data_IF_949746818476
#
_entry.id   IF_949746818476
#
_cell.length_a   1.000
_cell.length_b   1.000
_cell.length_c   1.000
_cell.angle_alpha   90.00
_cell.angle_beta   90.00
_cell.angle_gamma   90.00
#
_symmetry.space_group_name_H-M   'P 1'
#
loop_
_entity.id
_entity.type
_entity.pdbx_description
1 polymer ?
#
# COMPACT_ATOMS: atom_id res chain seq x y z
N UNK A 1 -3.65 37.92 10.04
CA UNK A 1 -2.40 36.84 9.44
C UNK A 1 -3.04 36.66 8.07
N UNK A 2 -2.45 36.09 7.03
CA UNK A 2 -3.03 35.28 5.88
C UNK A 2 -3.03 33.55 6.78
N UNK A 3 -4.43 33.45 6.39
CA UNK A 3 -4.52 31.98 6.66
C UNK A 3 -4.59 31.20 5.11
N UNK A 4 -4.64 29.84 5.39
CA UNK A 4 -4.16 28.71 4.19
C UNK A 4 -5.52 27.54 4.38
N UNK A 5 -6.31 27.38 3.49
CA UNK A 5 -7.02 26.29 3.72
C UNK A 5 -6.21 24.84 3.68
N UNK A 6 -6.32 23.97 4.58
CA UNK A 6 -5.40 22.80 4.59
C UNK A 6 -6.53 21.81 5.00
N UNK A 7 -6.44 20.69 4.88
CA UNK A 7 -7.42 19.78 5.12
C UNK A 7 -6.60 18.83 6.48
N UNK A 8 -7.47 18.70 7.63
CA UNK A 8 -7.37 17.66 8.41
C UNK A 8 -7.38 15.87 7.50
N UNK A 9 -7.25 15.09 8.55
CA UNK A 9 -6.94 13.67 8.38
C UNK A 9 -8.23 13.03 8.16
N UNK A 10 -9.27 13.38 8.21
CA UNK A 10 -10.80 13.16 7.74
C UNK A 10 -11.61 13.33 6.88
N UNK A 11 -10.47 14.86 6.10
CA UNK A 11 -10.98 15.59 4.81
C UNK A 11 -12.13 17.08 4.98
N UNK A 12 -11.85 17.41 6.63
CA UNK A 12 -12.41 19.05 7.36
C UNK A 12 -11.43 19.49 6.53
N UNK A 13 -11.99 20.76 5.87
CA UNK A 13 -11.66 22.04 5.91
C UNK A 13 -11.08 22.76 6.75
N UNK A 14 -10.06 22.80 7.21
CA UNK A 14 -9.39 23.83 8.40
C UNK A 14 -8.45 25.10 7.71
N UNK A 15 -8.66 26.20 8.17
CA UNK A 15 -7.44 27.56 7.77
C UNK A 15 -7.00 27.69 8.85
N UNK A 16 -5.21 27.53 8.49
CA UNK A 16 -4.20 27.86 9.94
C UNK A 16 -3.25 28.86 8.94
N UNK A 17 -2.56 29.55 9.94
CA UNK A 17 -1.97 29.87 9.94
C UNK A 17 -0.19 29.53 9.37
N UNK A 18 0.56 30.57 8.68
CA UNK A 18 1.71 29.47 8.36
C UNK A 18 2.52 28.79 9.19
N UNK A 19 2.48 29.87 10.30
CA UNK A 19 3.49 29.17 11.98
C UNK A 19 2.52 27.79 12.31
N UNK A 20 1.26 27.69 12.49
CA UNK A 20 0.64 26.82 12.72
C UNK A 20 0.72 25.26 11.99
N UNK A 21 0.89 25.55 10.13
CA UNK A 21 1.29 24.60 9.41
C UNK A 21 3.19 24.26 9.97
N UNK A 22 3.41 25.33 9.65
CA UNK A 22 5.22 24.76 10.36
C UNK A 22 5.31 24.22 11.42
N UNK A 23 4.52 24.47 12.52
CA UNK A 23 4.46 23.70 13.38
C UNK A 23 4.20 22.31 13.63
N UNK A 24 2.74 22.05 13.17
CA UNK A 24 2.47 20.75 12.30
C UNK A 24 3.24 19.91 11.64
N UNK A 25 4.21 20.59 10.75
CA UNK A 25 5.38 19.76 9.88
C UNK A 25 6.38 19.30 10.92
N UNK A 26 6.97 20.12 12.03
CA UNK A 26 7.64 19.68 13.00
C UNK A 26 7.40 18.74 13.99
N UNK A 27 6.60 18.60 13.93
CA UNK A 27 5.36 17.88 14.94
C UNK A 27 5.30 16.42 14.14
N UNK A 28 5.10 16.41 13.00
CA UNK A 28 4.54 15.23 12.12
C UNK A 28 5.79 14.25 11.92
N UNK A 29 7.41 14.95 12.10
CA UNK A 29 8.68 14.99 11.27
C UNK A 29 9.11 14.34 12.62
N UNK A 30 9.02 14.80 14.01
CA UNK A 30 9.78 14.37 15.26
C UNK A 30 8.88 13.28 15.71
N UNK A 31 7.47 13.02 15.42
CA UNK A 31 6.99 11.67 15.62
C UNK A 31 7.56 10.55 14.47
N UNK A 32 7.42 10.59 13.33
CA UNK A 32 8.34 9.49 12.47
C UNK A 32 9.57 9.32 13.03
N UNK A 33 10.30 10.32 12.95
CA UNK A 33 11.91 10.28 13.48
C UNK A 33 12.56 9.15 14.86
N UNK A 34 11.16 9.92 15.90
CA UNK A 34 11.56 8.89 16.67
C UNK A 34 10.58 7.91 16.59
N UNK A 35 9.79 7.22 15.88
CA UNK A 35 8.92 6.04 16.13
C UNK A 35 10.31 5.18 15.44
N UNK A 36 10.74 5.45 13.92
CA UNK A 36 11.64 4.68 12.88
C UNK A 36 13.09 4.83 13.48
N UNK A 37 13.37 5.57 14.28
CA UNK A 37 14.68 5.95 14.51
C UNK A 37 15.58 6.47 13.34
N UNK A 38 15.01 7.15 12.67
CA UNK A 38 15.50 8.00 11.45
C UNK A 38 15.86 9.60 11.67
N UNK A 39 16.84 9.94 10.76
CA UNK A 39 16.66 11.29 10.41
C UNK A 39 15.75 11.96 10.18
N UNK A 40 15.48 13.46 10.92
CA UNK A 40 14.47 14.15 10.30
C UNK A 40 14.87 14.61 8.94
N UNK A 41 13.84 15.05 8.15
CA UNK A 41 13.69 16.08 6.97
C UNK A 41 14.90 17.36 7.44
N UNK A 42 15.60 17.45 6.52
CA UNK A 42 16.58 18.85 5.73
C UNK A 42 15.86 19.73 6.10
N UNK A 43 16.07 20.99 6.65
CA UNK A 43 15.56 22.68 6.50
C UNK A 43 15.38 22.52 5.13
N UNK A 44 15.54 22.58 4.19
CA UNK A 44 15.41 22.45 2.65
C UNK A 44 13.95 22.09 2.53
N UNK A 45 13.66 20.67 3.02
CA UNK A 45 12.97 19.98 2.60
C UNK A 45 11.33 20.63 3.64
N UNK A 46 11.68 20.87 4.58
CA UNK A 46 10.79 21.75 5.29
C UNK A 46 10.36 22.98 4.71
N UNK A 47 11.30 23.76 4.09
CA UNK A 47 10.88 24.68 3.61
C UNK A 47 10.42 24.95 2.45
N UNK A 48 10.70 23.54 1.32
CA UNK A 48 9.76 23.19 0.19
C UNK A 48 8.41 22.69 0.84
N UNK A 49 8.22 21.95 1.38
CA UNK A 49 7.01 21.43 2.08
C UNK A 49 6.19 22.00 2.27
N UNK A 50 6.66 23.31 3.14
CA UNK A 50 5.53 24.60 3.33
C UNK A 50 5.13 25.45 1.95
N UNK A 51 6.07 25.10 1.12
CA UNK A 51 5.89 26.02 0.02
C UNK A 51 4.60 25.08 -0.72
N UNK A 52 4.64 24.16 -0.81
CA UNK A 52 3.37 22.87 -1.45
C UNK A 52 2.07 23.18 -1.01
N UNK A 53 2.50 23.41 0.58
CA UNK A 53 0.92 23.01 1.56
C UNK A 53 -0.03 24.42 1.16
N UNK A 54 1.37 26.09 1.17
CA UNK A 54 0.54 27.28 1.38
C UNK A 54 0.54 27.79 -0.31
N UNK A 55 0.56 27.08 -1.57
CA UNK A 55 0.14 26.96 -2.65
C UNK A 55 -1.00 27.62 -2.94
N UNK A 56 -1.40 28.52 -3.94
CA UNK A 56 -2.64 29.40 -3.43
C UNK A 56 -3.53 28.73 -4.59
N UNK A 57 -2.57 27.62 -5.73
CA UNK A 57 -3.45 27.22 -6.80
C UNK A 57 -4.10 25.71 -6.12
N UNK A 58 -5.63 25.17 -6.98
CA UNK A 58 -5.94 24.20 -6.38
C UNK A 58 -5.66 22.72 -6.58
N UNK A 59 -4.79 23.02 -7.59
CA UNK A 59 -3.71 21.70 -8.02
C UNK A 59 -2.77 21.91 -8.17
N UNK A 60 -1.76 21.26 -7.54
CA UNK A 60 -0.20 21.26 -7.98
C UNK A 60 0.48 20.02 -8.44
N UNK A 61 1.71 20.61 -9.64
CA UNK A 61 2.12 19.00 -9.85
C UNK A 61 3.71 19.12 -10.06
N UNK A 62 3.99 18.27 -10.65
CA UNK A 62 5.79 17.88 -10.74
C UNK A 62 6.14 18.80 -12.19
N UNK A 63 7.50 19.18 -12.31
CA UNK A 63 7.77 19.56 -13.36
C UNK A 63 8.09 18.82 -14.44
N UNK A 64 7.84 19.09 -16.22
CA UNK A 64 7.59 18.01 -16.80
C UNK A 64 9.14 17.84 -17.07
N UNK A 65 9.36 16.02 -16.86
CA UNK A 65 10.68 15.52 -16.86
C UNK A 65 10.69 15.14 -15.46
N UNK A 66 9.92 15.42 -14.64
CA UNK A 66 10.13 14.95 -13.15
C UNK A 66 8.65 13.96 -13.17
N UNK A 67 7.92 13.72 -13.70
CA UNK A 67 7.00 12.76 -13.84
C UNK A 67 7.60 10.87 -13.09
N UNK A 68 7.11 10.42 -12.48
CA UNK A 68 7.01 9.34 -11.86
C UNK A 68 6.16 8.28 -12.21
N UNK A 69 6.18 7.17 -12.38
CA UNK A 69 5.38 5.79 -13.02
C UNK A 69 4.00 6.05 -11.83
N UNK A 70 3.19 5.73 -12.67
CA UNK A 70 1.20 5.54 -11.58
C UNK A 70 0.97 4.10 -11.57
N UNK A 71 0.87 3.08 -10.53
CA UNK A 71 0.78 2.05 -10.04
C UNK A 71 -0.02 2.02 -9.31
N UNK A 72 -1.44 1.37 -10.23
CA UNK A 72 -2.59 1.30 -9.58
C UNK A 72 -3.11 0.04 -9.36
N UNK A 73 -3.66 -0.29 -7.76
CA UNK A 73 -4.66 -1.35 -7.40
C UNK A 73 -6.08 -1.32 -7.25
N UNK A 74 -6.43 -2.49 -6.92
CA UNK A 74 -7.62 -2.50 -7.27
C UNK A 74 -8.54 -2.88 -8.53
N UNK A 75 -7.83 -2.15 -9.73
CA UNK A 75 -7.86 -2.42 -10.72
C UNK A 75 -9.67 -2.21 -11.07
N UNK A 76 -9.98 -2.69 -12.37
CA UNK A 76 -11.58 -2.26 -12.81
C UNK A 76 -12.72 -2.21 -11.68
N UNK A 77 -11.87 -2.61 -10.14
CA UNK A 77 -12.93 -2.17 -9.08
C UNK A 77 -13.21 -0.83 -8.64
N UNK A 78 -12.38 0.02 -9.01
CA UNK A 78 -12.82 1.27 -8.90
C UNK A 78 -13.85 2.13 -9.39
N UNK A 79 -13.88 1.11 -10.92
CA UNK A 79 -15.16 2.14 -11.19
C UNK A 79 -16.45 0.93 -10.69
N UNK A 80 -16.39 0.09 -10.97
CA UNK A 80 -17.50 -0.93 -11.05
C UNK A 80 -18.14 -1.41 -9.22
N UNK A 81 -16.85 -1.32 -8.23
CA UNK A 81 -16.80 -1.99 -6.91
C UNK A 81 -17.95 -0.73 -6.23
N UNK A 82 -18.55 -0.99 -5.29
CA UNK A 82 -19.19 0.30 -4.35
C UNK A 82 -18.06 1.45 -3.37
N UNK A 83 -19.02 2.49 -3.14
CA UNK A 83 -18.21 2.95 -2.29
C UNK A 83 -17.50 2.42 -0.68
N UNK A 84 -17.37 1.15 -0.28
CA UNK A 84 -17.06 0.89 0.68
C UNK A 84 -15.95 0.18 0.35
N UNK A 85 -15.62 -0.38 -0.83
CA UNK A 85 -14.31 -0.67 -1.72
C UNK A 85 -13.32 0.49 -2.52
N UNK A 86 -13.69 1.77 -2.17
CA UNK A 86 -13.53 3.17 -3.12
C UNK A 86 -14.08 3.51 -4.40
N UNK A 87 -15.01 2.31 -4.82
CA UNK A 87 -15.22 2.14 -6.16
C UNK A 87 -16.47 3.15 -6.24
N UNK A 88 -16.65 3.57 -7.47
CA UNK A 88 -17.97 4.61 -8.23
C UNK A 88 -19.32 3.93 -8.35
N UNK A 89 -19.42 2.50 -8.28
CA UNK A 89 -20.64 1.98 -8.90
C UNK A 89 -21.56 2.04 -9.95
N UNK A 90 -20.41 2.27 -11.03
CA UNK A 90 -20.53 2.43 -12.47
C UNK A 90 -20.66 0.92 -12.44
N UNK A 91 -22.19 0.50 -13.40
CA UNK A 91 -21.98 -0.70 -14.16
C UNK A 91 -21.35 -0.83 -15.13
N UNK A 92 -19.77 -1.29 -14.93
CA UNK A 92 -19.30 -1.66 -16.30
C UNK A 92 -18.63 -3.51 -16.04
N UNK A 93 -18.11 -3.96 -16.82
CA UNK A 93 -17.47 -5.24 -16.80
C UNK A 93 -15.93 -5.24 -17.14
N UNK A 94 -15.62 -5.63 -16.61
CA UNK A 94 -13.89 -5.94 -16.18
C UNK A 94 -13.09 -5.43 -17.30
N UNK A 95 -13.40 -6.17 -18.23
CA UNK A 95 -12.23 -5.93 -19.51
C UNK A 95 -12.62 -4.25 -19.79
N UNK A 96 -14.18 -3.71 -19.96
CA UNK A 96 -13.81 -2.45 -20.49
C UNK A 96 -13.78 -1.50 -19.31
N UNK A 97 -13.91 -1.61 -17.93
CA UNK A 97 -13.12 -0.55 -17.09
C UNK A 97 -11.68 -0.74 -17.33
N UNK A 98 -10.86 -2.10 -17.31
CA UNK A 98 -9.52 -2.04 -17.52
C UNK A 98 -9.06 -0.82 -19.46
N UNK A 99 -9.77 -1.28 -19.57
CA UNK A 99 -9.85 -0.16 -21.21
C UNK A 99 -9.86 1.05 -20.68
N UNK A 100 -11.10 1.55 -20.09
CA UNK A 100 -11.43 3.09 -19.77
C UNK A 100 -9.84 3.37 -18.86
N UNK A 101 -9.14 2.58 -17.68
CA UNK A 101 -8.03 3.41 -17.41
C UNK A 101 -7.29 3.36 -18.53
N UNK A 102 -6.93 2.27 -19.18
CA UNK A 102 -5.63 2.84 -20.25
C UNK A 102 -5.76 3.59 -21.20
N UNK A 103 -7.17 3.76 -21.60
CA UNK A 103 -7.31 5.04 -23.03
C UNK A 103 -7.81 6.11 -22.47
N UNK A 104 -8.77 6.03 -21.73
CA UNK A 104 -8.79 7.68 -21.14
C UNK A 104 -8.47 8.03 -19.49
N UNK A 105 -8.01 7.28 -19.03
CA UNK A 105 -7.33 7.96 -17.87
C UNK A 105 -5.89 7.77 -17.76
N UNK A 106 -5.09 7.14 -18.95
CA UNK A 106 -3.59 7.38 -18.61
C UNK A 106 -2.77 6.14 -17.68
N UNK A 107 -3.47 5.75 -17.51
CA UNK A 107 -2.53 4.63 -16.05
C UNK A 107 -1.63 3.93 -17.09
N UNK A 108 -0.23 4.03 -16.37
CA UNK A 108 1.41 3.81 -16.82
C UNK A 108 0.88 2.24 -16.52
N UNK A 109 0.31 1.62 -15.64
CA UNK A 109 0.04 0.23 -15.47
C UNK A 109 -1.25 0.29 -14.00
N UNK A 110 -1.65 -1.45 -14.43
CA UNK A 110 -2.95 -1.21 -13.65
C UNK A 110 -2.96 -2.52 -13.04
N UNK A 111 -4.21 -3.59 -12.80
CA UNK A 111 -4.53 -4.51 -12.43
C UNK A 111 -5.53 -5.12 -12.65
N UNK A 112 -5.82 -6.36 -12.71
CA UNK A 112 -7.46 -7.24 -12.68
C UNK A 112 -7.30 -7.82 -11.62
N UNK A 113 -8.71 -7.64 -10.40
CA UNK A 113 -8.68 -8.24 -9.19
C UNK A 113 -9.96 -8.91 -9.49
N UNK A 114 -10.32 -9.83 -7.90
CA UNK A 114 -11.70 -10.11 -7.74
C UNK A 114 -12.41 -9.08 -6.57
N UNK A 115 -13.43 -9.13 -6.67
CA UNK A 115 -14.35 -7.89 -5.47
C UNK A 115 -13.94 -8.00 -4.12
N UNK A 116 -13.22 -9.13 -3.72
CA UNK A 116 -13.09 -9.41 -2.42
C UNK A 116 -11.62 -9.09 -1.99
N UNK A 117 -11.09 -9.15 -3.32
CA UNK A 117 -9.32 -8.41 -3.19
C UNK A 117 -8.62 -9.40 -2.50
N UNK A 118 -8.65 -10.59 -2.11
CA UNK A 118 -8.22 -11.41 -1.39
C UNK A 118 -7.38 -12.98 -1.92
N UNK A 119 -6.44 -13.41 -1.57
CA UNK A 119 -6.24 -14.74 -2.32
C UNK A 119 -7.03 -15.89 -1.83
N UNK A 120 -7.65 -15.72 -0.78
CA UNK A 120 -8.23 -16.95 -0.29
C UNK A 120 -9.30 -16.98 -0.94
N UNK A 121 -10.20 -15.76 -1.21
CA UNK A 121 -11.16 -16.00 -2.12
C UNK A 121 -11.49 -16.86 -3.75
N UNK A 122 -10.25 -16.05 -4.40
CA UNK A 122 -9.55 -16.36 -5.47
C UNK A 122 -9.41 -17.64 -6.07
N UNK A 123 -8.60 -18.25 -5.03
CA UNK A 123 -8.55 -19.68 -4.84
C UNK A 123 -9.07 -20.63 -5.63
N UNK A 124 -10.83 -20.47 -5.16
CA UNK A 124 -11.54 -21.96 -5.65
C UNK A 124 -12.26 -21.02 -6.91
N UNK A 125 -11.82 -20.04 -7.59
CA UNK A 125 -12.30 -19.64 -9.04
C UNK A 125 -11.36 -19.06 -9.56
N UNK A 126 -10.29 -19.52 -9.38
CA UNK A 126 -8.84 -19.77 -10.19
C UNK A 126 -8.83 -19.82 -11.48
N UNK A 127 -10.07 -20.45 -12.45
CA UNK A 127 -10.02 -21.05 -13.15
C UNK A 127 -10.59 -19.25 -14.80
N UNK A 128 -11.69 -19.16 -13.99
CA UNK A 128 -12.09 -17.93 -14.11
C UNK A 128 -11.39 -16.63 -14.59
N UNK A 129 -10.84 -16.29 -13.30
CA UNK A 129 -9.57 -15.32 -13.39
C UNK A 129 -8.45 -15.76 -14.42
N UNK A 130 -7.73 -16.60 -14.53
CA UNK A 130 -7.09 -16.95 -16.12
C UNK A 130 -7.74 -17.02 -17.22
N UNK A 131 -8.82 -16.85 -17.31
CA UNK A 131 -9.67 -16.89 -18.23
C UNK A 131 -9.82 -15.19 -18.29
N UNK A 132 -10.14 -14.63 -17.52
CA UNK A 132 -10.17 -12.89 -17.62
C UNK A 132 -9.03 -12.37 -17.81
N UNK A 133 -7.72 -12.69 -17.13
CA UNK A 133 -6.52 -12.31 -17.28
C UNK A 133 -5.63 -12.34 -18.92
N UNK A 134 -6.16 -13.59 -19.56
CA UNK A 134 -6.33 -13.92 -20.95
C UNK A 134 -6.45 -13.12 -21.85
N UNK A 135 -8.18 -12.73 -21.39
CA UNK A 135 -8.95 -12.01 -22.31
C UNK A 135 -7.71 -10.47 -22.12
N UNK A 136 -7.98 -9.89 -20.93
CA UNK A 136 -7.33 -8.85 -20.74
C UNK A 136 -5.87 -8.69 -20.92
N UNK A 137 -5.21 -9.49 -21.42
CA UNK A 137 -3.66 -9.20 -22.40
C UNK A 137 -3.73 -9.42 -23.54
N UNK A 138 -4.69 -9.88 -23.91
CA UNK A 138 -5.19 -10.19 -25.64
C UNK A 138 -5.77 -8.30 -26.18
N UNK A 139 -6.10 -7.64 -25.31
CA UNK A 139 -6.86 -6.19 -25.31
C UNK A 139 -6.11 -5.18 -25.31
N UNK A 140 -5.61 -5.12 -24.20
CA UNK A 140 -4.67 -4.33 -23.51
C UNK A 140 -3.34 -3.70 -23.76
N UNK A 141 -2.39 -3.35 -23.94
CA UNK A 141 -1.17 -2.68 -24.47
C UNK A 141 0.09 -2.15 -22.92
N UNK A 142 -1.12 -1.70 -21.91
CA UNK A 142 -0.03 -1.16 -20.73
C UNK A 142 0.39 -2.54 -20.23
N UNK A 143 1.40 -2.90 -18.95
CA UNK A 143 1.42 -3.87 -18.40
C UNK A 143 0.06 -4.08 -17.22
N UNK A 144 -0.07 -5.01 -17.42
CA UNK A 144 -1.38 -5.82 -16.99
C UNK A 144 -1.13 -6.60 -15.67
N UNK A 145 -1.39 -6.35 -14.35
CA UNK A 145 -0.72 -7.08 -12.71
C UNK A 145 -2.18 -8.12 -12.32
N UNK A 146 -2.24 -8.80 -11.75
CA UNK A 146 -3.42 -9.25 -10.64
C UNK A 146 -2.99 -8.83 -9.38
N UNK A 147 -4.06 -8.10 -9.10
CA UNK A 147 -3.47 -7.76 -7.11
C UNK A 147 -4.80 -8.42 -6.67
N UNK A 148 -4.04 -9.13 -5.90
CA UNK A 148 -4.72 -9.43 -4.05
C UNK A 148 -4.14 -9.11 -3.14
N UNK A 149 -4.94 -8.95 -1.77
CA UNK A 149 -4.26 -8.92 -0.09
C UNK A 149 -4.44 -10.46 0.04
N UNK A 150 -2.88 -10.60 0.85
CA UNK A 150 -2.86 -11.52 1.77
C UNK A 150 -4.06 -12.11 2.52
N UNK A 151 -4.50 -10.92 3.00
CA UNK A 151 -5.83 -10.96 4.12
C UNK A 151 -5.55 -12.54 5.29
N UNK A 152 -4.22 -12.88 5.38
CA UNK A 152 -4.75 -13.21 6.78
C UNK A 152 -5.84 -13.50 7.69
N UNK A 153 -6.15 -12.43 8.03
CA UNK A 153 -7.92 -12.10 8.92
C UNK A 153 -8.47 -13.30 8.44
N UNK A 154 -8.59 -13.34 7.27
CA UNK A 154 -9.72 -14.69 6.17
C UNK A 154 -9.30 -16.03 6.61
N UNK A 155 -8.05 -16.36 7.48
CA UNK A 155 -7.35 -17.80 7.19
C UNK A 155 -8.09 -18.00 9.03
N UNK A 156 -8.65 -17.47 9.79
CA UNK A 156 -9.01 -17.40 10.72
C UNK A 156 -10.22 -17.29 11.32
N UNK A 157 -11.17 -18.10 12.44
CA UNK A 157 -12.60 -18.45 12.41
C UNK A 157 -13.08 -16.80 12.73
N UNK A 158 -14.31 -16.98 11.87
CA UNK A 158 -15.34 -17.72 11.61
C UNK A 158 -14.93 -18.58 10.29
N UNK A 159 -14.17 -17.58 9.34
CA UNK A 159 -13.98 -17.91 8.03
C UNK A 159 -13.08 -18.83 7.55
N UNK A 160 -11.85 -18.85 8.97
CA UNK A 160 -11.14 -19.77 8.35
C UNK A 160 -10.84 -20.99 9.29
N UNK A 161 -10.02 -21.68 9.29
CA UNK A 161 -9.88 -22.96 10.17
C UNK A 161 -9.28 -23.04 11.73
N UNK A 162 -8.51 -21.87 11.80
CA UNK A 162 -7.37 -21.60 12.60
C UNK A 162 -8.40 -20.74 13.69
N UNK A 163 -7.69 -20.88 14.82
CA UNK A 163 -8.58 -19.73 15.90
C UNK A 163 -8.14 -18.46 15.91
N UNK A 164 -8.91 -17.46 16.21
CA UNK A 164 -8.88 -16.18 16.18
C UNK A 164 -7.64 -15.60 17.20
N UNK A 165 -6.48 -15.01 16.55
CA UNK A 165 -5.33 -14.62 17.41
C UNK A 165 -6.06 -13.58 18.64
N UNK A 166 -6.82 -12.74 18.19
CA UNK A 166 -7.39 -11.68 18.79
C UNK A 166 -8.58 -12.01 20.32
N UNK A 167 -9.23 -13.08 19.85
CA UNK A 167 -10.23 -13.56 20.90
C UNK A 167 -9.28 -14.81 21.45
N UNK A 168 -8.57 -15.58 21.12
CA UNK A 168 -7.87 -16.30 22.11
C UNK A 168 -7.01 -15.88 22.66
N UNK A 169 -6.11 -14.66 22.24
CA UNK A 169 -5.69 -13.48 23.44
C UNK A 169 -6.49 -12.70 24.85
N UNK A 170 -8.01 -12.53 24.28
CA UNK A 170 -8.90 -12.14 24.94
C UNK A 170 -9.45 -13.09 25.87
N UNK A 171 -9.48 -14.70 25.07
CA UNK A 171 -9.46 -15.59 26.74
C UNK A 171 -7.79 -16.13 27.03
N UNK A 172 -7.18 -15.75 27.24
CA UNK A 172 -5.86 -15.70 27.81
C UNK A 172 -4.60 -17.09 27.40
N UNK A 173 -5.58 -17.59 26.05
CA UNK A 173 -4.66 -18.39 25.38
C UNK A 173 -3.72 -18.17 24.49
N UNK A 174 -2.93 -17.63 24.72
CA UNK A 174 -1.65 -17.03 24.12
C UNK A 174 -0.99 -17.59 23.35
N UNK A 175 -0.12 -18.81 24.04
CA UNK A 175 0.50 -20.15 23.54
C UNK A 175 -1.14 -20.96 22.21
N UNK A 176 -1.94 -21.29 22.04
CA UNK A 176 -2.68 -21.37 21.27
C UNK A 176 -3.07 -20.31 19.61
N UNK A 177 -2.82 -18.97 20.50
CA UNK A 177 -3.15 -17.98 19.42
C UNK A 177 -1.39 -17.59 18.55
N UNK A 178 -0.69 -18.03 19.13
CA UNK A 178 0.54 -18.29 18.21
C UNK A 178 0.51 -19.64 17.62
N UNK A 179 0.41 -20.86 17.99
CA UNK A 179 0.08 -21.74 17.02
C UNK A 179 -0.67 -21.90 16.09
N UNK A 180 -2.17 -21.04 16.25
CA UNK A 180 -3.06 -21.08 14.89
C UNK A 180 -2.23 -19.84 13.84
N UNK A 181 -1.66 -18.83 14.54
CA UNK A 181 -1.35 -17.55 13.56
C UNK A 181 0.12 -18.24 12.96
N UNK A 182 1.27 -19.49 13.43
CA UNK A 182 2.09 -20.87 12.67
C UNK A 182 1.39 -21.11 12.06
N UNK A 183 0.29 -21.71 11.93
CA UNK A 183 -0.23 -22.46 11.10
C UNK A 183 -1.24 -21.54 9.97
N UNK A 184 -1.50 -20.59 10.27
CA UNK A 184 -1.90 -19.69 9.00
C UNK A 184 -1.15 -19.05 8.27
N UNK A 185 0.28 -19.02 8.82
CA UNK A 185 1.26 -18.52 7.93
C UNK A 185 1.64 -19.91 6.73
N UNK A 186 1.86 -20.68 7.41
CA UNK A 186 2.01 -22.02 6.50
C UNK A 186 1.17 -22.05 5.11
N UNK A 187 -0.19 -21.59 5.48
CA UNK A 187 -1.40 -21.96 4.67
C UNK A 187 -1.33 -20.95 3.78
N UNK A 188 -1.46 -19.82 4.04
CA UNK A 188 -1.79 -18.68 3.59
C UNK A 188 -0.36 -18.19 2.36
N UNK A 189 0.91 -18.83 3.03
CA UNK A 189 1.68 -19.08 1.94
C UNK A 189 2.07 -19.86 0.54
N UNK A 190 1.17 -21.39 1.26
CA UNK A 190 0.95 -22.09 -0.24
C UNK A 190 0.10 -21.99 -0.80
N UNK A 191 -0.85 -20.98 -0.54
CA UNK A 191 -2.10 -20.55 -1.27
C UNK A 191 -2.02 -19.03 -2.51
N UNK A 192 -0.87 -18.31 -1.69
CA UNK A 192 -0.20 -17.21 -2.18
C UNK A 192 0.30 -17.79 -3.57
N UNK A 193 1.14 -18.96 -2.96
CA UNK A 193 2.33 -19.97 -4.31
C UNK A 193 1.32 -20.28 -5.46
N UNK A 194 0.08 -20.66 -5.25
CA UNK A 194 -0.85 -21.46 -5.79
C UNK A 194 -1.41 -20.50 -6.93
N UNK A 195 -2.21 -18.95 -5.67
CA UNK A 195 -2.64 -18.08 -6.73
C UNK A 195 -2.04 -17.72 -7.82
N UNK A 196 -0.77 -17.08 -7.10
CA UNK A 196 0.23 -16.08 -8.37
C UNK A 196 0.90 -17.10 -9.41
N UNK A 197 1.15 -18.26 -8.78
CA UNK A 197 1.80 -18.90 -10.11
C UNK A 197 1.05 -19.46 -11.40
N UNK A 198 -0.37 -19.70 -11.00
CA UNK A 198 -1.53 -19.72 -12.00
C UNK A 198 -1.91 -18.81 -12.42
N UNK A 199 -2.21 -17.44 -12.32
CA UNK A 199 -2.47 -15.85 -12.82
C UNK A 199 -1.06 -15.70 -13.56
N UNK A 200 0.22 -15.72 -13.40
CA UNK A 200 1.23 -15.97 -14.29
C UNK A 200 1.71 -16.73 -15.57
N UNK A 201 0.71 -18.21 -14.91
CA UNK A 201 0.88 -18.83 -16.29
C UNK A 201 -0.26 -18.70 -17.22
N UNK A 202 -1.55 -17.75 -17.03
CA UNK A 202 -2.37 -16.95 -17.52
C UNK A 202 -2.00 -15.73 -18.52
N UNK A 203 -0.23 -15.50 -18.11
CA UNK A 203 0.11 -14.23 -19.07
C UNK A 203 -0.23 -12.88 -18.35
N UNK A 204 -0.49 -12.95 -17.35
CA UNK A 204 -0.57 -11.70 -16.19
C UNK A 204 1.94 -11.41 -16.49
N UNK A 205 1.83 -10.08 -16.49
CA UNK A 205 2.89 -9.16 -16.43
C UNK A 205 3.23 -8.75 -14.73
N UNK A 206 2.83 -9.14 -13.97
CA UNK A 206 2.93 -9.55 -12.51
C UNK A 206 2.21 -9.64 -11.68
N UNK A 207 2.43 -9.56 -10.16
CA UNK A 207 1.59 -9.90 -9.64
C UNK A 207 1.80 -8.92 -8.10
N UNK A 208 0.15 -8.30 -7.72
CA UNK A 208 0.66 -7.02 -6.58
C UNK A 208 -0.12 -7.87 -5.70
N UNK A 209 0.87 -7.82 -4.64
CA UNK A 209 0.58 -7.98 -3.17
C UNK A 209 0.27 -6.71 -2.13
N UNK A 210 -1.27 -6.50 -2.20
CA UNK A 210 -1.24 -5.63 -1.82
C UNK A 210 -1.79 -5.54 -0.30
N UNK A 211 -1.71 -4.35 0.62
CA UNK A 211 -2.20 -4.56 1.88
C UNK A 211 -1.85 -5.42 2.68
N UNK A 212 0.01 -6.06 2.85
CA UNK A 212 0.99 -6.77 3.00
C UNK A 212 0.76 -6.61 4.39
N UNK A 213 1.06 -7.60 5.74
CA UNK A 213 0.57 -7.42 6.81
C UNK A 213 0.06 -6.66 7.73
N UNK A 214 -1.65 -6.11 6.92
CA UNK A 214 -2.67 -5.89 7.58
C UNK A 214 -3.39 -6.99 8.89
N UNK A 215 -2.77 -8.18 8.81
CA UNK A 215 -3.20 -9.09 9.96
C UNK A 215 -2.22 -9.54 10.99
N UNK A 216 -1.26 -8.65 10.90
CA UNK A 216 0.09 -8.66 11.66
C UNK A 216 1.52 -9.21 11.08
N UNK A 217 2.46 -9.42 11.90
CA UNK A 217 3.53 -10.20 11.56
C UNK A 217 3.61 -11.48 11.09
N UNK A 218 2.33 -12.07 11.25
CA UNK A 218 1.89 -13.47 10.12
C UNK A 218 1.96 -13.19 9.00
N UNK A 219 0.77 -12.28 8.78
CA UNK A 219 0.25 -11.45 7.52
C UNK A 219 1.73 -11.30 6.49
N UNK A 220 2.86 -10.75 7.42
CA UNK A 220 4.22 -10.17 6.66
C UNK A 220 4.94 -11.71 6.20
N UNK A 221 4.75 -12.22 7.03
CA UNK A 221 5.87 -13.43 7.13
C UNK A 221 5.11 -14.68 5.95
N UNK A 222 4.07 -14.30 5.92
CA UNK A 222 3.68 -15.28 5.01
C UNK A 222 3.58 -15.14 3.61
N UNK A 223 3.54 -13.78 3.82
CA UNK A 223 3.60 -12.71 2.00
C UNK A 223 4.69 -13.55 1.70
N UNK A 224 6.00 -13.19 2.80
CA UNK A 224 7.29 -13.16 1.89
C UNK A 224 8.08 -14.17 1.91
N UNK A 225 7.45 -15.70 2.70
CA UNK A 225 7.32 -16.88 1.82
C UNK A 225 6.30 -17.37 0.65
N UNK A 226 5.55 -16.62 0.50
CA UNK A 226 4.70 -16.79 -0.97
C UNK A 226 5.50 -16.21 -2.08
N UNK A 227 6.30 -15.19 -1.96
CA UNK A 227 6.81 -14.21 -2.86
C UNK A 227 8.25 -14.71 -3.23
N UNK A 228 9.29 -15.32 -1.79
CA UNK A 228 10.43 -16.55 -2.48
C UNK A 228 9.40 -17.28 -3.59
N UNK A 229 8.31 -17.93 -3.13
CA UNK A 229 7.68 -19.30 -3.87
C UNK A 229 7.62 -19.21 -5.46
N UNK A 230 7.01 -17.74 -4.94
CA UNK A 230 6.26 -17.10 -6.63
C UNK A 230 7.82 -16.84 -7.74
N UNK A 231 8.87 -16.27 -7.07
CA UNK A 231 9.98 -16.11 -7.58
C UNK A 231 10.71 -17.37 -8.45
N UNK A 232 11.17 -18.11 -7.04
CA UNK A 232 11.58 -19.52 -7.84
C UNK A 232 10.83 -20.35 -8.83
N UNK A 233 9.47 -20.11 -8.68
CA UNK A 233 8.58 -20.44 -10.04
C UNK A 233 8.41 -19.69 -11.17
N UNK A 234 8.20 -18.67 -11.13
CA UNK A 234 8.12 -17.46 -11.81
C UNK A 234 9.56 -16.85 -11.81
N UNK A 235 11.08 -16.84 -12.05
CA UNK A 235 11.82 -15.74 -12.01
C UNK A 235 12.16 -14.58 -12.74
N UNK A 236 10.93 -14.53 -13.78
CA UNK A 236 10.62 -12.88 -14.53
C UNK A 236 9.21 -12.47 -14.06
N UNK A 237 8.66 -13.13 -13.23
CA UNK A 237 7.47 -12.13 -12.43
C UNK A 237 7.55 -10.99 -12.34
N UNK A 238 7.17 -9.83 -12.57
CA UNK A 238 7.21 -8.77 -11.74
C UNK A 238 5.99 -9.02 -10.13
N UNK A 239 6.87 -8.31 -9.41
CA UNK A 239 6.15 -8.19 -8.28
C UNK A 239 6.14 -7.29 -7.49
N UNK A 240 4.57 -6.49 -6.85
CA UNK A 240 5.11 -5.87 -6.44
C UNK A 240 4.53 -6.14 -4.92
N UNK A 241 4.92 -5.64 -4.11
CA UNK A 241 4.31 -5.46 -2.40
C UNK A 241 4.11 -4.69 -1.76
N UNK A 242 3.10 -3.73 -1.58
CA UNK A 242 2.56 -3.13 -0.59
C UNK A 242 2.35 -3.17 0.42
N UNK A 243 2.47 -2.82 1.40
CA UNK A 243 2.65 -2.74 3.06
C UNK A 243 0.80 -2.30 3.47
N UNK A 244 0.47 -2.64 3.95
CA UNK A 244 -0.93 -1.98 5.06
C UNK A 244 -0.41 -0.60 5.90
N UNK A 245 0.32 -1.00 7.25
CA UNK A 245 1.43 0.17 7.68
C UNK A 245 2.38 0.51 7.67
N UNK A 246 2.59 1.55 8.64
CA UNK A 246 4.44 2.03 8.33
C UNK A 246 4.98 1.12 9.33
N UNK A 247 4.34 -0.01 10.69
CA UNK A 247 4.75 -0.43 11.10
C UNK A 247 4.01 -1.89 11.41
N UNK A 248 4.79 -2.80 11.17
CA UNK A 248 4.46 -4.56 11.13
C UNK A 248 3.76 -4.76 12.61
N UNK A 249 2.53 -4.70 12.75
CA UNK A 249 2.05 -4.78 14.50
C UNK A 249 2.37 -6.42 14.22
N UNK A 250 2.96 -6.58 15.76
CA UNK A 250 3.57 -7.86 16.58
C UNK A 250 2.15 -8.77 17.01
N UNK A 251 1.14 -9.01 16.61
CA UNK A 251 0.31 -10.08 17.20
C UNK A 251 1.04 -11.24 17.43
N UNK A 252 1.44 -12.19 16.83
CA UNK A 252 2.27 -12.89 17.46
C UNK A 252 3.83 -12.39 17.79
N UNK A 253 4.43 -11.57 17.67
CA UNK A 253 5.39 -10.58 18.20
C UNK A 253 6.76 -11.35 18.14
N UNK A 254 7.59 -12.43 17.64
CA UNK A 254 8.40 -13.12 17.66
C UNK A 254 8.52 -14.05 16.12
N UNK A 255 7.66 -13.61 15.33
CA UNK A 255 8.08 -14.08 14.05
C UNK A 255 8.98 -13.92 13.13
N UNK A 256 9.91 -14.61 12.89
CA UNK A 256 11.12 -14.30 11.98
C UNK A 256 10.77 -14.67 10.66
N UNK A 257 11.97 -13.92 9.96
CA UNK A 257 11.86 -14.06 8.64
C UNK A 257 13.63 -14.29 8.20
N UNK A 258 13.96 -15.03 8.04
CA UNK A 258 15.80 -15.20 7.89
C UNK A 258 16.45 -14.68 9.04
N UNK A 259 15.94 -14.99 10.07
CA UNK A 259 16.30 -14.61 11.97
C UNK A 259 16.00 -13.50 12.20
N UNK A 260 15.59 -12.99 11.38
CA UNK A 260 14.90 -11.28 11.96
C UNK A 260 13.44 -11.32 12.36
N UNK A 261 13.41 -10.92 13.70
CA UNK A 261 11.92 -10.76 13.97
C UNK A 261 10.92 -9.70 13.34
N UNK A 262 10.24 -9.76 12.50
CA UNK A 262 9.62 -8.99 12.36
C UNK A 262 8.38 -8.28 12.40
N UNK A 263 7.59 -8.29 14.07
CA UNK A 263 7.36 -7.42 13.97
C UNK A 263 7.59 -5.94 14.78
N UNK A 264 7.06 -4.77 14.32
CA UNK A 264 7.89 -3.31 14.77
C UNK A 264 8.67 -3.13 13.68
N UNK A 265 8.83 -3.47 12.93
CA UNK A 265 9.97 -3.07 12.01
C UNK A 265 9.00 -1.83 10.76
N UNK A 266 9.70 -0.87 10.54
CA UNK A 266 9.68 0.40 9.70
C UNK A 266 9.58 0.38 8.20
N UNK A 267 9.38 0.85 7.64
CA UNK A 267 9.73 0.89 5.75
C UNK A 267 10.58 0.79 5.75
N UNK A 268 12.01 1.34 5.48
CA UNK A 268 13.12 1.71 5.51
C UNK A 268 13.67 -0.07 6.39
N UNK A 269 13.30 -0.74 7.07
CA UNK A 269 13.62 -2.34 7.10
C UNK A 269 12.91 -3.52 5.95
N UNK A 270 11.47 -2.89 6.12
CA UNK A 270 10.39 -3.82 5.80
C UNK A 270 11.50 -3.91 4.70
N UNK A 271 11.41 -3.04 2.93
CA UNK A 271 12.07 -3.14 1.88
C UNK A 271 13.34 -3.99 2.05
N UNK A 272 13.79 -3.74 2.56
CA UNK A 272 15.24 -4.98 3.03
C UNK A 272 14.63 -6.51 2.75
N UNK A 273 13.95 -6.56 3.21
CA UNK A 273 13.15 -7.89 3.93
C UNK A 273 12.50 -8.08 2.50
N UNK A 274 11.78 -7.50 1.73
CA UNK A 274 10.80 -7.66 0.34
C UNK A 274 11.56 -8.05 -0.85
N UNK A 275 12.61 -7.19 -0.48
CA UNK A 275 13.52 -7.32 -1.84
C UNK A 275 14.47 -8.70 -1.64
N UNK A 276 14.53 -8.94 -0.28
CA UNK A 276 15.37 -10.21 -0.12
C UNK A 276 14.35 -11.37 -0.39
N UNK A 277 13.15 -11.45 -0.43
CA UNK A 277 12.50 -12.53 -0.66
C UNK A 277 11.84 -11.94 -2.23
N UNK A 278 12.31 -11.39 -3.06
CA UNK A 278 12.39 -11.17 -4.24
C UNK A 278 11.27 -9.89 -4.87
N UNK A 279 10.73 -9.55 -4.30
CA UNK A 279 10.19 -8.09 -4.85
C UNK A 279 10.90 -7.18 -6.08
N UNK A 280 10.16 -6.90 -6.63
CA UNK A 280 10.65 -6.11 -8.14
C UNK A 280 10.29 -4.67 -7.37
N UNK A 281 8.89 -4.57 -6.88
CA UNK A 281 8.95 -3.04 -6.17
C UNK A 281 8.46 -3.44 -4.99
N UNK A 282 9.03 -1.96 -3.83
CA UNK A 282 8.01 -2.28 -3.06
C UNK A 282 7.04 -0.51 -2.72
N UNK A 283 5.83 -0.73 -2.13
CA UNK A 283 5.07 -0.11 -1.81
C UNK A 283 4.67 0.59 0.01
N UNK A 284 6.25 1.37 0.04
CA UNK A 284 6.13 1.85 1.41
C UNK A 284 4.53 2.53 1.31
N UNK A 285 4.31 2.35 3.30
CA UNK A 285 2.69 2.97 3.38
C UNK A 285 3.02 3.48 4.73
N UNK A 286 2.00 5.40 4.71
CA UNK A 286 2.30 5.40 5.81
C UNK A 286 0.52 5.93 6.47
N UNK A 287 0.22 5.44 7.35
CA UNK A 287 -1.58 5.89 8.03
C UNK A 287 -1.93 7.40 8.13
N UNK A 288 -2.86 7.68 7.50
CA UNK A 288 -3.04 8.81 8.13
C UNK A 288 -3.69 8.78 9.13
N UNK A 289 -3.61 9.81 10.03
CA UNK A 289 -3.97 10.41 11.67
C UNK A 289 -4.81 11.17 11.38
N UNK A 290 -6.27 10.63 11.17
CA UNK A 290 -7.88 11.78 10.98
C UNK A 290 -8.08 13.05 12.45
N UNK A 291 -7.18 12.56 12.99
CA UNK A 291 -7.56 13.57 13.76
C UNK A 291 -6.27 15.06 13.66
N UNK A 292 -5.34 14.67 13.13
CA UNK A 292 -4.29 15.60 12.76
C UNK A 292 -4.45 16.12 11.02
N UNK A 293 -3.65 17.69 10.45
CA UNK A 293 -3.71 17.96 9.64
C UNK A 293 -3.32 17.26 8.69
N UNK A 294 -3.24 18.40 7.39
CA UNK A 294 -2.57 17.16 6.23
C UNK A 294 -1.23 17.79 6.53
N UNK A 295 -0.78 18.96 7.35
CA UNK A 295 0.56 19.00 7.28
C UNK A 295 1.71 18.34 8.19
N UNK A 296 0.69 17.61 9.24
CA UNK A 296 1.24 16.70 9.65
C UNK A 296 1.61 15.28 9.24
N UNK A 297 0.71 14.87 8.95
CA UNK A 297 0.45 13.43 8.08
C UNK A 297 1.30 13.53 6.79
N UNK A 298 1.06 14.23 6.29
CA UNK A 298 2.44 14.21 4.97
C UNK A 298 3.42 14.48 5.23
N UNK A 299 3.85 15.22 6.64
CA UNK A 299 5.57 15.71 6.88
C UNK A 299 5.87 14.14 7.44
N UNK A 300 5.35 13.55 8.33
CA UNK A 300 5.25 12.42 9.20
C UNK A 300 5.68 11.38 8.19
N UNK A 301 4.28 10.82 7.00
CA UNK A 301 4.71 10.15 5.94
C UNK A 301 6.12 10.25 5.15
N UNK A 302 6.16 11.54 4.44
CA UNK A 302 7.45 11.72 3.80
C UNK A 302 9.07 11.36 4.40
N UNK A 303 8.73 11.46 5.69
CA UNK A 303 9.74 11.06 6.89
C UNK A 303 10.28 9.86 6.83
N UNK A 304 9.44 8.85 7.10
CA UNK A 304 9.19 7.40 7.03
C UNK A 304 9.98 6.98 5.47
N UNK A 305 8.97 7.64 4.40
CA UNK A 305 9.03 7.36 3.08
C UNK A 305 10.68 7.71 2.88
N UNK A 306 11.41 8.80 2.61
CA UNK A 306 12.58 9.09 2.59
C UNK A 306 14.00 8.22 2.94
N UNK A 307 13.29 8.00 4.20
CA UNK A 307 14.84 7.05 4.22
C UNK A 307 14.41 5.64 3.69
N UNK A 308 13.18 5.63 3.32
CA UNK A 308 12.86 4.19 2.95
C UNK A 308 13.80 3.94 1.94
N UNK A 309 13.18 4.84 0.48
CA UNK A 309 13.79 5.38 -0.79
C UNK A 309 15.45 4.84 -0.40
N UNK A 310 16.04 5.76 0.20
CA UNK A 310 17.15 6.32 0.38
C UNK A 310 18.17 4.82 0.46
N UNK A 311 17.34 3.46 1.53
CA UNK A 311 17.97 2.72 1.97
C UNK A 311 17.56 1.40 0.74
N UNK A 312 16.31 1.58 -0.05
CA UNK A 312 16.14 0.61 -0.86
C UNK A 312 16.65 0.06 -1.91
N UNK A 313 17.52 -1.19 -2.10
CA UNK A 313 17.57 -1.90 -3.16
C UNK A 313 16.56 -2.05 -4.88
N UNK A 314 15.46 -1.82 -4.40
CA UNK A 314 14.38 -2.13 -5.81
C UNK A 314 13.73 -0.41 -5.59
N UNK A 315 13.08 -0.52 -6.57
CA UNK A 315 12.17 0.92 -6.65
C UNK A 315 11.26 0.99 -5.87
N UNK A 316 11.11 1.89 -5.15
CA UNK A 316 9.47 2.52 -4.28
C UNK A 316 8.15 3.28 -4.70
N UNK A 317 7.35 2.64 -4.68
CA UNK A 317 6.19 3.20 -5.20
C UNK A 317 4.85 3.54 -4.18
N UNK A 318 5.17 4.24 -3.80
CA UNK A 318 4.34 4.82 -2.25
C UNK A 318 3.02 4.64 -2.26
N UNK A 319 2.11 3.67 -1.69
CA UNK A 319 0.90 3.53 -1.07
C UNK A 319 0.58 4.82 -0.71
N UNK A 320 -0.20 5.30 -2.27
CA UNK A 320 -1.65 6.49 -2.09
C UNK A 320 -2.91 6.16 -2.39
N UNK A 321 -3.43 7.02 -0.96
CA UNK A 321 -4.84 6.70 -1.42
C UNK A 321 -5.62 7.11 -0.32
N UNK A 322 -7.08 6.16 0.01
CA UNK A 322 -7.71 7.03 0.80
C UNK A 322 -7.14 6.77 2.14
N UNK A 323 -6.98 7.58 3.20
CA UNK A 323 -6.23 7.36 4.53
C UNK A 323 -4.43 7.17 4.61
N UNK A 324 -4.14 7.14 3.89
CA UNK A 324 -2.91 6.57 3.55
C UNK A 324 -1.52 7.98 2.57
N UNK A 325 -0.55 7.74 2.99
CA UNK A 325 0.50 8.52 2.30
C UNK A 325 0.10 10.29 2.74
N UNK A 326 -0.48 10.51 3.84
CA UNK A 326 -0.76 11.72 4.31
C UNK A 326 -2.00 12.25 3.73
N UNK A 327 -2.98 11.83 2.72
CA UNK A 327 -4.30 11.60 2.27
C UNK A 327 -5.13 11.61 3.11
N UNK A 328 -6.25 12.24 3.24
CA UNK A 328 -7.22 12.23 3.89
C UNK A 328 -7.93 10.89 3.87
N UNK A 329 -8.58 10.97 4.98
CA UNK A 329 -9.36 9.27 5.02
C UNK A 329 -11.08 9.31 4.47
N UNK A 330 -11.04 9.82 3.49
CA UNK A 330 -12.81 10.46 2.76
C UNK A 330 -12.74 9.55 1.34
N UNK A 331 -13.93 8.62 1.52
CA UNK A 331 -14.24 8.13 -0.03
C UNK A 331 -13.75 8.50 -1.63
N UNK A 332 -14.31 9.69 -1.70
CA UNK A 332 -13.40 10.33 -2.52
C UNK A 332 -12.63 11.41 -2.06
N UNK A 333 -10.99 11.38 -2.02
CA UNK A 333 -9.87 12.04 -1.59
C UNK A 333 -10.27 13.06 -2.46
N UNK A 334 -9.70 14.37 -1.28
CA UNK A 334 -9.91 16.06 -2.04
C UNK A 334 -8.81 16.47 -3.12
N UNK A 335 -8.58 16.74 -4.72
CA UNK A 335 -7.72 16.82 -5.52
C UNK A 335 -6.32 17.65 -4.74
N UNK A 336 -7.00 18.67 -3.89
CA UNK A 336 -6.28 19.53 -3.53
C UNK A 336 -5.22 19.01 -2.35
N UNK A 337 -5.54 17.96 -1.82
CA UNK A 337 -4.79 17.15 -0.89
C UNK A 337 -4.07 16.21 -1.50
N UNK A 338 -4.62 15.22 -2.35
CA UNK A 338 -4.20 14.03 -3.01
C UNK A 338 -3.12 14.79 -3.84
N UNK A 339 -3.02 16.16 -4.80
CA UNK A 339 -2.19 16.64 -5.85
C UNK A 339 -0.42 16.91 -4.50
N UNK A 340 -1.17 17.86 -3.66
CA UNK A 340 -0.37 18.14 -2.60
C UNK A 340 0.75 16.66 -2.20
N UNK A 341 0.22 15.78 -1.79
CA UNK A 341 0.92 14.42 -1.20
C UNK A 341 1.77 14.16 -2.58
N UNK A 342 1.24 13.84 -3.85
CA UNK A 342 1.64 12.94 -4.48
C UNK A 342 3.17 13.81 -4.75
N UNK A 343 3.22 15.22 -5.01
CA UNK A 343 4.08 16.02 -5.74
C UNK A 343 5.18 16.41 -4.72
N UNK A 344 5.06 15.90 -3.04
CA UNK A 344 5.76 15.90 -2.12
C UNK A 344 6.20 14.93 -1.77
N UNK A 345 5.89 13.57 -1.63
CA UNK A 345 6.59 12.08 -2.19
C UNK A 345 7.48 11.79 -3.64
N UNK A 346 7.23 12.57 -4.43
CA UNK A 346 7.68 12.58 -6.16
C UNK A 346 9.22 13.77 -5.72
N UNK A 347 9.21 14.98 -5.38
CA UNK A 347 10.14 15.33 -4.96
C UNK A 347 10.60 15.92 -3.99
N UNK A 348 10.49 15.57 -2.61
CA UNK A 348 11.01 15.76 -1.24
C UNK A 348 11.34 13.67 -0.66
N UNK A 349 10.39 12.97 -1.21
CA UNK A 349 10.88 11.71 -0.87
C UNK A 349 11.69 11.15 -1.81
N UNK A 350 11.68 11.02 -3.00
CA UNK A 350 12.67 10.50 -4.39
C UNK A 350 11.71 9.27 -4.67
N UNK A 351 10.45 9.46 -4.99
CA UNK A 351 9.67 8.20 -4.83
C UNK A 351 9.57 7.48 -6.20
N UNK A 352 10.19 6.32 -6.74
CA UNK A 352 9.93 5.82 -8.30
C UNK A 352 8.77 5.77 -8.82
N UNK A 353 7.70 5.73 -8.51
CA UNK A 353 5.97 5.93 -8.29
C UNK A 353 5.03 5.95 -7.33
N UNK A 354 3.86 6.07 -7.53
CA UNK A 354 3.14 6.70 -6.65
C UNK A 354 1.80 5.56 -7.10
#
# INVERSE_FOLDING_TARGET
>A
MAEYPIRRGDGKRLYLSRQQILDDINEGIADAADIASVPNLTSDDIDFLLEILIDSNRTVGVEVGKEVVLTYDIGQIDLEGDTGNSGLGIPISRLTGALTHERAMGADTFELAHADYSIKPVKPIIANEMQAMETAQNNLVIPYFYGAMPNMGLYYSPDGPYGNPADLMREFKIQEARESCEAAVDHLARDIHFVSTKIMSAGADGFDFDTTASAGDGDFVATLRGVEMLRKECPQAYINLGMSGELVLGIHGELEYDGQIVAGLCPHQQVKLAAKAGASVFGPVVNTNTGKSLAWNLARALTFIKECVKVSPIPCHANMGMGVGGIPMTETPSLDAMTRCSKAMVEIAGVDGI
#
